data_IF_712835164585
#
_entry.id   IF_712835164585
#
_cell.length_a   1.000
_cell.length_b   1.000
_cell.length_c   1.000
_cell.angle_alpha   90.00
_cell.angle_beta   90.00
_cell.angle_gamma   90.00
#
_symmetry.space_group_name_H-M   'P 1'
#
loop_
_entity.id
_entity.type
_entity.pdbx_description
1 polymer ?
#
# COMPACT_ATOMS: atom_id res chain seq x y z
N UNK A 1 -6.68 50.24 43.97
CA UNK A 1 -6.52 48.77 43.44
C UNK A 1 -7.86 48.04 42.73
N UNK A 2 -8.02 47.77 41.79
CA UNK A 2 -8.78 47.03 40.89
C UNK A 2 -8.54 45.73 41.24
N UNK A 3 -9.75 44.96 41.96
CA UNK A 3 -9.30 43.45 42.08
C UNK A 3 -10.00 42.50 41.00
N UNK A 4 -9.11 42.44 40.46
CA UNK A 4 -9.62 41.23 39.10
C UNK A 4 -10.01 40.19 39.51
N UNK A 5 -11.28 39.53 39.37
CA UNK A 5 -11.67 38.62 40.02
C UNK A 5 -11.82 38.04 38.87
N UNK A 6 -11.36 36.44 38.85
CA UNK A 6 -11.04 35.90 37.36
C UNK A 6 -12.98 34.91 38.24
N UNK A 7 -13.29 34.74 37.03
CA UNK A 7 -14.68 33.92 36.76
C UNK A 7 -14.24 32.66 36.63
N UNK A 8 -14.23 31.52 37.87
CA UNK A 8 -13.73 30.18 36.97
C UNK A 8 -14.83 29.52 35.78
N UNK A 9 -15.74 29.98 35.99
CA UNK A 9 -17.18 29.31 35.23
C UNK A 9 -16.86 29.72 33.69
N UNK A 10 -16.21 30.33 33.39
CA UNK A 10 -16.25 31.43 31.96
C UNK A 10 -14.78 30.44 31.56
N UNK A 11 -13.79 30.30 32.94
CA UNK A 11 -12.39 29.37 32.61
C UNK A 11 -13.13 28.38 31.78
N UNK A 12 -13.61 27.19 32.91
CA UNK A 12 -14.00 26.14 32.66
C UNK A 12 -14.53 25.62 31.18
N UNK A 13 -15.55 26.71 30.88
CA UNK A 13 -16.51 26.99 29.55
C UNK A 13 -15.48 27.03 28.44
N UNK A 14 -14.51 27.88 28.67
CA UNK A 14 -13.47 28.30 27.46
C UNK A 14 -12.63 26.93 27.20
N UNK A 15 -12.31 26.50 28.29
CA UNK A 15 -11.26 25.10 28.01
C UNK A 15 -12.26 23.81 27.58
N UNK A 16 -13.80 23.78 27.80
CA UNK A 16 -14.11 22.91 27.18
C UNK A 16 -14.44 23.06 25.76
N UNK A 17 -14.47 24.72 25.46
CA UNK A 17 -14.85 24.64 23.90
C UNK A 17 -13.71 24.54 23.43
N UNK A 18 -12.59 24.52 23.92
CA UNK A 18 -11.27 24.28 22.74
C UNK A 18 -10.94 22.67 22.92
N UNK A 19 -11.11 22.23 23.86
CA UNK A 19 -11.02 20.94 23.76
C UNK A 19 -12.10 19.86 22.96
N UNK A 20 -13.03 20.39 23.08
CA UNK A 20 -14.27 20.22 21.64
C UNK A 20 -13.49 20.26 20.49
N UNK A 21 -13.57 21.46 20.01
CA UNK A 21 -12.90 22.09 18.70
C UNK A 21 -11.76 21.57 18.57
N UNK A 22 -10.53 21.06 19.05
CA UNK A 22 -9.47 19.98 19.19
C UNK A 22 -10.19 18.66 18.51
N UNK A 23 -10.80 18.42 20.02
CA UNK A 23 -11.13 16.85 18.71
C UNK A 23 -11.68 16.91 17.50
N UNK A 24 -12.49 17.99 17.28
CA UNK A 24 -13.07 17.99 15.54
C UNK A 24 -12.18 18.03 14.32
N UNK A 25 -11.26 18.28 14.90
CA UNK A 25 -9.83 18.94 13.74
C UNK A 25 -9.38 17.91 14.06
N UNK A 26 -8.96 16.62 15.53
CA UNK A 26 -8.33 15.55 15.30
C UNK A 26 -8.85 14.42 13.99
N UNK A 27 -10.59 14.37 14.34
CA UNK A 27 -11.67 13.66 13.65
C UNK A 27 -11.71 14.15 11.86
N UNK A 28 -11.46 15.04 12.17
CA UNK A 28 -11.41 15.38 10.09
C UNK A 28 -10.32 15.13 9.70
N UNK A 29 -8.79 15.50 10.13
CA UNK A 29 -7.86 14.94 9.99
C UNK A 29 -7.68 13.65 9.78
N UNK A 30 -8.31 12.89 11.18
CA UNK A 30 -7.85 11.28 10.76
C UNK A 30 -9.17 10.68 9.14
N UNK A 31 -9.96 11.48 8.72
CA UNK A 31 -11.12 11.47 7.88
C UNK A 31 -10.34 11.39 6.35
N UNK A 32 -9.54 12.39 6.50
CA UNK A 32 -8.53 12.94 5.26
C UNK A 32 -7.37 11.87 5.62
N UNK A 33 -6.82 11.19 6.24
CA UNK A 33 -5.75 10.06 6.00
C UNK A 33 -6.46 8.92 6.01
N UNK A 34 -7.48 8.32 6.63
CA UNK A 34 -8.09 7.35 5.87
C UNK A 34 -8.35 7.51 4.58
N UNK A 35 -9.36 8.62 3.77
CA UNK A 35 -9.48 8.67 2.53
C UNK A 35 -8.16 8.90 1.59
N UNK A 36 -7.18 9.37 2.26
CA UNK A 36 -5.92 9.30 1.73
C UNK A 36 -5.41 7.39 1.51
N UNK A 37 -5.12 7.14 2.44
CA UNK A 37 -5.07 5.32 2.88
C UNK A 37 -5.37 4.50 2.08
N UNK A 38 -7.19 4.67 1.57
CA UNK A 38 -8.04 4.32 0.49
C UNK A 38 -7.40 4.73 -1.42
N UNK A 39 -6.88 5.78 -1.11
CA UNK A 39 -6.09 6.41 -2.55
C UNK A 39 -5.29 6.07 -2.57
N UNK A 40 -4.37 5.40 -1.73
CA UNK A 40 -3.02 4.67 -2.27
C UNK A 40 -3.43 3.22 -2.22
N UNK A 41 -4.42 2.32 -1.88
CA UNK A 41 -4.98 1.21 -1.73
C UNK A 41 -5.23 0.77 -3.05
N UNK A 42 -5.97 2.34 -3.62
CA UNK A 42 -6.61 1.99 -5.28
C UNK A 42 -5.34 2.13 -6.33
N UNK A 43 -4.44 2.60 -5.46
CA UNK A 43 -3.55 2.90 -7.02
C UNK A 43 -2.71 1.43 -6.90
N UNK A 44 -2.73 0.56 -5.94
CA UNK A 44 -1.62 0.04 -6.17
C UNK A 44 -2.96 -1.20 -6.92
N UNK A 45 -4.15 -1.14 -6.70
CA UNK A 45 -5.12 -2.23 -7.15
C UNK A 45 -5.02 -2.12 -8.53
N UNK A 46 -5.37 -0.62 -8.92
CA UNK A 46 -5.00 -0.20 -10.22
C UNK A 46 -3.87 -0.68 -10.81
N UNK A 47 -2.70 -0.37 -10.41
CA UNK A 47 -1.03 -0.97 -10.80
C UNK A 47 -1.15 -2.06 -11.38
N UNK A 48 -1.62 -2.87 -10.17
CA UNK A 48 -1.78 -4.57 -10.49
C UNK A 48 -2.91 -5.01 -11.82
N UNK A 49 -4.03 -4.62 -11.38
CA UNK A 49 -5.23 -4.26 -12.66
C UNK A 49 -4.30 -4.30 -14.46
N UNK A 50 -3.63 -2.99 -14.47
CA UNK A 50 -2.77 -2.11 -15.35
C UNK A 50 -2.04 -3.69 -15.80
N UNK A 51 -1.02 -4.22 -14.82
CA UNK A 51 0.37 -5.04 -15.09
C UNK A 51 -0.39 -6.22 -16.08
N UNK A 52 -1.64 -6.47 -15.06
CA UNK A 52 -1.89 -8.01 -15.63
C UNK A 52 -2.56 -7.88 -16.86
N UNK A 53 -3.11 -6.44 -17.44
CA UNK A 53 -3.95 -6.28 -19.09
C UNK A 53 -2.71 -6.04 -19.65
N UNK A 54 -1.63 -5.43 -19.01
CA UNK A 54 -0.61 -5.33 -20.19
C UNK A 54 -0.24 -6.79 -20.04
N UNK A 55 0.11 -7.89 -19.33
CA UNK A 55 0.82 -9.24 -19.26
C UNK A 55 -0.33 -10.25 -20.49
N UNK A 56 -1.23 -9.96 -20.24
CA UNK A 56 -2.46 -10.76 -21.08
C UNK A 56 -2.53 -10.03 -22.45
N UNK A 57 -2.95 -8.79 -22.65
CA UNK A 57 -2.79 -8.50 -24.18
C UNK A 57 -1.71 -7.84 -24.86
N UNK A 58 -0.33 -7.00 -24.31
CA UNK A 58 0.41 -6.37 -24.57
C UNK A 58 1.37 -7.47 -25.38
N UNK A 59 1.84 -8.34 -24.28
CA UNK A 59 3.20 -9.33 -24.07
C UNK A 59 2.59 -10.63 -25.50
N UNK A 60 1.83 -10.85 -25.03
CA UNK A 60 1.36 -11.94 -26.60
C UNK A 60 1.52 -11.24 -27.81
N UNK A 61 1.07 -10.35 -27.77
CA UNK A 61 1.33 -9.40 -28.89
C UNK A 61 2.40 -8.78 -29.72
N UNK A 62 3.69 -9.18 -28.97
CA UNK A 62 5.03 -8.94 -29.14
C UNK A 62 5.99 -9.85 -29.90
N UNK A 63 6.59 -9.58 -30.42
CA UNK A 63 6.84 -10.97 -31.56
C UNK A 63 8.76 -11.06 -30.88
N UNK A 64 9.22 -10.52 -29.79
CA UNK A 64 9.90 -11.50 -28.95
C UNK A 64 9.48 -12.29 -28.19
N UNK A 65 8.18 -12.32 -27.78
CA UNK A 65 7.64 -13.09 -26.42
C UNK A 65 7.21 -14.32 -27.01
N UNK A 66 6.62 -14.29 -28.80
CA UNK A 66 6.27 -15.45 -29.43
C UNK A 66 7.84 -16.00 -29.56
N UNK A 67 8.97 -15.34 -29.76
CA UNK A 67 10.53 -16.05 -29.95
C UNK A 67 10.50 -17.21 -28.63
N UNK A 68 10.26 -16.26 -27.63
CA UNK A 68 10.21 -16.77 -26.14
C UNK A 68 9.84 -18.11 -25.94
N UNK A 69 8.39 -18.05 -26.33
CA UNK A 69 7.49 -19.00 -25.87
C UNK A 69 7.67 -20.53 -26.78
N UNK A 70 7.97 -19.63 -28.15
CA UNK A 70 8.60 -21.18 -29.07
C UNK A 70 10.13 -21.59 -28.84
N UNK A 71 11.13 -20.89 -27.91
CA UNK A 71 12.13 -21.64 -27.68
C UNK A 71 11.74 -22.22 -26.34
N UNK A 72 11.30 -21.68 -25.42
CA UNK A 72 10.81 -22.75 -24.20
C UNK A 72 9.99 -23.71 -24.25
N UNK A 73 9.45 -24.14 -25.66
CA UNK A 73 8.71 -25.21 -26.11
C UNK A 73 9.64 -26.96 -25.44
N UNK A 74 9.01 -27.56 -25.16
CA UNK A 74 9.52 -29.07 -24.66
C UNK A 74 10.17 -29.68 -25.95
N UNK A 75 9.80 -29.39 -27.20
CA UNK A 75 10.18 -29.86 -28.58
C UNK A 75 11.59 -28.76 -29.34
N UNK A 76 11.31 -27.63 -29.00
CA UNK A 76 12.43 -26.94 -29.67
C UNK A 76 13.92 -27.55 -29.03
N UNK A 77 14.26 -26.85 -30.58
CA UNK A 77 16.17 -27.51 -30.66
C UNK A 77 16.74 -26.81 -29.47
N UNK A 78 18.37 -27.45 -29.28
CA UNK A 78 18.63 -27.07 -28.22
C UNK A 78 19.48 -25.82 -28.47
N UNK A 79 19.76 -25.30 -29.91
CA UNK A 79 20.11 -24.15 -30.43
C UNK A 79 19.17 -23.12 -30.23
N UNK A 80 17.69 -23.55 -30.45
CA UNK A 80 16.78 -22.62 -30.37
C UNK A 80 16.69 -22.03 -28.94
N UNK A 81 16.74 -23.06 -27.91
CA UNK A 81 16.88 -22.72 -26.48
C UNK A 81 17.80 -22.22 -25.97
N UNK A 82 18.99 -22.12 -26.79
CA UNK A 82 20.17 -21.23 -26.21
C UNK A 82 20.16 -19.51 -27.35
N UNK A 83 19.22 -19.67 -28.04
CA UNK A 83 19.03 -18.37 -29.05
C UNK A 83 18.36 -17.65 -27.87
N UNK A 84 16.91 -18.35 -27.24
CA UNK A 84 15.88 -17.58 -26.47
C UNK A 84 16.36 -17.37 -25.38
N UNK A 85 17.65 -17.84 -24.55
CA UNK A 85 18.52 -17.55 -23.59
C UNK A 85 19.56 -16.78 -23.81
N UNK A 86 19.91 -16.35 -24.83
CA UNK A 86 20.83 -15.22 -25.06
C UNK A 86 19.99 -14.10 -25.40
N UNK A 87 18.74 -14.13 -26.26
CA UNK A 87 17.88 -13.02 -26.20
C UNK A 87 17.73 -12.24 -24.65
N UNK A 88 16.82 -13.11 -23.79
CA UNK A 88 16.73 -12.78 -22.44
C UNK A 88 17.89 -11.97 -21.72
N UNK A 89 19.15 -12.52 -22.15
CA UNK A 89 19.98 -11.80 -21.12
C UNK A 89 20.28 -10.78 -21.30
N UNK A 90 20.40 -10.20 -23.40
CA UNK A 90 20.42 -9.31 -23.56
C UNK A 90 19.44 -8.18 -23.46
N UNK A 91 18.09 -9.14 -23.26
CA UNK A 91 16.98 -7.71 -23.35
C UNK A 91 16.37 -7.76 -21.46
N UNK A 92 17.56 -8.37 -20.81
CA UNK A 92 16.91 -8.63 -18.90
C UNK A 92 16.91 -7.35 -18.44
N UNK A 93 16.99 -6.27 -19.12
CA UNK A 93 16.43 -4.83 -18.34
C UNK A 93 15.74 -4.05 -19.01
N UNK A 94 15.24 -4.61 -20.38
CA UNK A 94 14.03 -4.14 -20.97
C UNK A 94 12.60 -5.07 -20.56
N UNK A 95 13.12 -6.29 -20.13
CA UNK A 95 11.94 -7.11 -20.06
C UNK A 95 12.21 -7.68 -18.25
N UNK A 96 11.66 -6.17 -17.49
CA UNK A 96 11.09 -5.53 -16.24
C UNK A 96 9.59 -6.89 -16.31
N UNK A 97 9.06 -7.20 -16.84
CA UNK A 97 7.63 -7.80 -17.19
C UNK A 97 8.09 -9.52 -17.70
N UNK A 98 9.38 -10.05 -17.17
CA UNK A 98 8.79 -11.91 -16.76
C UNK A 98 7.94 -11.96 -16.79
N UNK A 99 6.82 -13.06 -17.41
CA UNK A 99 6.04 -14.13 -17.17
C UNK A 99 6.46 -15.29 -16.81
N UNK A 100 7.42 -14.89 -15.29
CA UNK A 100 7.09 -16.14 -14.60
C UNK A 100 5.82 -16.90 -14.33
N UNK A 101 5.79 -18.08 -14.43
CA UNK A 101 4.69 -18.99 -13.99
C UNK A 101 4.67 -19.02 -12.27
N UNK A 102 5.13 -18.34 -11.87
CA UNK A 102 5.14 -17.42 -9.97
C UNK A 102 4.69 -16.24 -9.90
N UNK A 103 4.45 -15.69 -10.52
CA UNK A 103 4.11 -14.24 -11.19
C UNK A 103 2.54 -14.30 -10.93
N UNK A 104 1.65 -15.28 -11.10
CA UNK A 104 0.06 -15.30 -10.81
C UNK A 104 -0.06 -16.33 -9.95
N UNK A 105 1.05 -16.40 -9.06
CA UNK A 105 0.56 -17.05 -7.62
C UNK A 105 1.24 -15.52 -6.70
N UNK A 106 1.98 -14.65 -7.02
CA UNK A 106 2.05 -13.65 -6.50
C UNK A 106 1.37 -12.08 -6.48
N UNK A 107 0.84 -12.23 -7.82
CA UNK A 107 -0.62 -11.21 -7.81
C UNK A 107 -1.94 -11.12 -6.95
N UNK A 108 -2.22 -12.62 -6.39
CA UNK A 108 -3.50 -12.45 -5.63
C UNK A 108 -3.21 -12.10 -3.86
N UNK A 109 -2.07 -12.36 -3.16
CA UNK A 109 -1.81 -11.90 -2.18
C UNK A 109 -1.79 -10.53 -2.35
N UNK A 110 -0.97 -9.28 -3.38
CA UNK A 110 -1.18 -8.11 -3.51
C UNK A 110 -2.47 -7.67 -3.75
N UNK A 111 -3.38 -8.06 -4.43
CA UNK A 111 -4.90 -7.64 -4.74
C UNK A 111 -5.20 -7.50 -3.41
N UNK A 112 -5.40 -9.25 -2.55
CA UNK A 112 -6.38 -9.20 -1.53
C UNK A 112 -6.06 -7.85 -0.19
N UNK A 113 -4.19 -7.60 -0.13
CA UNK A 113 -3.72 -7.15 0.70
C UNK A 113 -4.33 -5.65 0.67
N UNK A 114 -4.46 -5.21 -0.91
CA UNK A 114 -5.04 -3.77 -1.16
C UNK A 114 -6.75 -3.40 -0.75
N UNK A 115 -7.09 -5.11 -0.79
CA UNK A 115 -8.78 -5.05 -0.95
C UNK A 115 -9.20 -4.79 1.15
N UNK A 116 -8.18 -5.51 1.67
CA UNK A 116 -7.79 -5.56 3.03
C UNK A 116 -7.48 -4.33 3.88
N UNK A 117 -6.46 -3.66 3.34
CA UNK A 117 -6.38 -2.09 3.18
C UNK A 117 -7.29 -0.73 3.37
N UNK A 118 -8.53 -0.89 2.32
CA UNK A 118 -9.54 -0.30 2.10
C UNK A 118 -10.66 -0.78 2.91
N UNK A 119 -10.80 -2.22 3.28
CA UNK A 119 -12.02 -2.57 3.94
C UNK A 119 -11.55 -1.68 5.68
N UNK A 120 -10.94 -2.20 5.78
CA UNK A 120 -9.73 -1.96 7.10
C UNK A 120 -10.03 -0.38 7.23
N UNK A 121 -9.52 0.60 6.40
CA UNK A 121 -9.46 1.96 6.42
C UNK A 121 -10.81 2.55 6.16
N UNK A 122 -11.99 1.38 5.55
CA UNK A 122 -13.07 1.76 5.86
C UNK A 122 -14.17 1.91 6.77
N UNK A 123 -13.75 0.55 7.68
CA UNK A 123 -14.44 0.01 8.74
C UNK A 123 -14.41 0.58 10.08
N UNK A 124 -15.52 1.08 10.28
CA UNK A 124 -16.16 1.72 11.99
C UNK A 124 -15.85 3.59 11.97
N UNK A 125 -16.69 3.73 12.86
CA UNK A 125 -17.14 5.40 12.69
C UNK A 125 -16.33 6.44 12.52
N UNK A 126 -16.50 7.79 13.09
CA UNK A 126 -15.98 8.38 12.69
C UNK A 126 -15.09 8.89 13.70
N UNK A 127 -15.12 8.49 14.78
CA UNK A 127 -14.00 8.17 16.00
C UNK A 127 -14.05 6.82 16.41
N UNK A 128 -13.39 6.30 15.64
CA UNK A 128 -13.26 5.01 15.64
C UNK A 128 -11.49 4.36 16.84
N UNK A 129 -10.97 5.64 16.54
CA UNK A 129 -9.83 5.52 17.45
C UNK A 129 -11.02 5.99 19.57
N UNK A 130 -11.76 6.09 19.86
CA UNK A 130 -12.70 5.72 20.86
C UNK A 130 -13.37 4.79 20.86
N UNK A 131 -14.04 4.70 20.02
CA UNK A 131 -15.31 3.87 19.76
C UNK A 131 -14.86 2.04 19.44
N UNK A 132 -13.82 1.90 18.23
CA UNK A 132 -13.00 0.62 18.39
C UNK A 132 -11.87 0.73 17.79
N UNK A 133 -10.50 1.14 19.21
CA UNK A 133 -9.37 1.59 19.03
C UNK A 133 -8.51 0.23 18.26
N UNK A 134 -8.89 -1.02 18.49
CA UNK A 134 -8.65 -2.16 17.79
C UNK A 134 -8.35 -2.14 16.19
N UNK A 135 -8.91 -1.65 15.58
CA UNK A 135 -9.18 -1.35 13.89
C UNK A 135 -8.36 -0.13 13.83
N UNK A 136 -7.96 0.87 14.37
CA UNK A 136 -7.33 1.63 13.99
C UNK A 136 -5.54 1.36 14.48
N UNK A 137 -5.56 0.60 15.25
CA UNK A 137 -4.11 -0.51 15.72
C UNK A 137 -4.07 -1.72 14.59
N UNK A 138 -4.73 -2.13 13.87
CA UNK A 138 -4.58 -2.93 13.19
C UNK A 138 -4.26 -3.03 11.47
N UNK A 139 -5.18 -1.64 11.26
CA UNK A 139 -4.81 -0.59 10.64
C UNK A 139 -3.44 -0.23 10.30
N UNK A 140 -3.11 0.07 11.06
CA UNK A 140 -1.28 0.81 11.21
C UNK A 140 -0.73 -0.68 11.27
N UNK A 141 -0.70 -1.74 11.89
CA UNK A 141 -0.16 -3.20 11.73
C UNK A 141 -0.25 -3.92 10.64
N UNK A 142 -1.17 -3.70 10.16
CA UNK A 142 -1.21 -4.46 8.75
C UNK A 142 -0.45 -3.42 7.33
N UNK A 143 -0.46 -2.07 7.41
CA UNK A 143 0.25 -1.30 6.85
C UNK A 143 1.71 -1.19 6.97
N UNK A 144 1.87 -1.39 7.80
CA UNK A 144 3.62 -1.84 8.87
C UNK A 144 4.21 -2.95 8.14
N UNK A 145 3.23 -4.29 8.27
CA UNK A 145 3.67 -5.16 7.79
C UNK A 145 3.54 -5.39 6.03
N UNK A 146 2.74 -5.11 5.64
CA UNK A 146 2.33 -4.84 4.22
C UNK A 146 4.08 -3.80 3.45
N UNK A 147 4.15 -3.01 4.04
CA UNK A 147 5.36 -2.20 3.68
C UNK A 147 6.50 -2.65 4.22
N UNK A 148 7.01 -3.48 5.22
CA UNK A 148 8.28 -4.32 4.91
C UNK A 148 8.00 -5.16 3.66
N UNK A 149 6.89 -5.91 3.74
CA UNK A 149 6.94 -7.22 2.62
C UNK A 149 7.05 -6.75 1.14
N UNK A 150 6.60 -5.42 0.71
CA UNK A 150 7.03 -4.47 -0.21
C UNK A 150 8.41 -4.14 -0.66
N UNK A 151 8.48 -3.45 0.64
CA UNK A 151 10.33 -2.66 0.65
C UNK A 151 11.03 -4.33 0.81
N UNK A 152 11.31 -5.42 0.73
CA UNK A 152 11.87 -6.62 0.64
C UNK A 152 11.56 -6.77 -0.39
N UNK A 153 10.91 -7.53 -1.15
CA UNK A 153 10.77 -7.46 -2.73
C UNK A 153 11.07 -6.58 -3.51
N UNK A 154 11.01 -5.18 -3.15
CA UNK A 154 11.94 -3.98 -3.89
C UNK A 154 13.31 -4.09 -4.21
N UNK A 155 13.77 -4.56 -2.77
CA UNK A 155 15.21 -4.90 -2.35
C UNK A 155 16.16 -6.34 -3.73
N UNK A 156 14.53 -7.15 -3.27
CA UNK A 156 14.95 -8.66 -4.45
C UNK A 156 14.84 -8.37 -5.85
N UNK A 157 13.93 -7.84 -5.97
CA UNK A 157 13.83 -6.99 -7.23
C UNK A 157 14.96 -6.11 -8.34
N UNK A 158 15.31 -4.95 -7.23
CA UNK A 158 16.32 -3.86 -7.40
C UNK A 158 17.57 -5.62 -7.58
N UNK A 159 18.42 -6.04 -6.98
CA UNK A 159 19.47 -7.79 -7.12
C UNK A 159 19.00 -8.27 -8.16
N UNK A 160 18.38 -8.46 -8.40
CA UNK A 160 17.60 -9.36 -9.87
C UNK A 160 17.81 -8.55 -10.66
N UNK A 161 18.11 -7.11 -11.04
CA UNK A 161 17.88 -6.25 -11.95
C UNK A 161 17.26 -6.09 -12.72
N UNK A 162 15.48 -6.33 -11.71
CA UNK A 162 14.33 -6.29 -12.69
C UNK A 162 13.15 -5.27 -11.87
N UNK A 163 13.45 -4.23 -11.28
CA UNK A 163 12.58 -3.07 -11.28
C UNK A 163 11.26 -2.75 -12.22
N UNK A 164 10.47 -2.69 -11.84
CA UNK A 164 9.30 -2.35 -13.15
C UNK A 164 8.82 -1.53 -11.64
N UNK A 165 7.94 -0.31 -13.10
CA UNK A 165 7.38 0.81 -12.69
C UNK A 165 6.05 0.50 -11.56
N UNK A 166 5.36 -0.78 -11.81
CA UNK A 166 3.86 -0.77 -11.00
C UNK A 166 4.82 -1.47 -10.02
N UNK A 167 5.30 -1.98 -9.72
CA UNK A 167 5.73 -2.68 -8.28
C UNK A 167 6.68 -1.22 -7.33
N UNK A 168 7.24 -0.43 -8.26
CA UNK A 168 7.89 0.64 -7.30
C UNK A 168 6.44 1.51 -6.85
N UNK A 169 5.44 1.58 -7.98
CA UNK A 169 4.01 2.22 -7.56
C UNK A 169 3.79 1.63 -6.22
N UNK A 170 3.30 0.65 -6.13
CA UNK A 170 3.26 -0.16 -5.16
C UNK A 170 3.62 -0.34 -4.29
N UNK A 171 5.40 -0.12 -4.06
CA UNK A 171 6.00 -0.04 -3.28
C UNK A 171 5.56 1.46 -2.25
N UNK A 172 5.62 2.42 -3.19
CA UNK A 172 5.76 3.73 -2.63
C UNK A 172 4.23 4.02 -1.79
N UNK A 173 3.31 3.34 -2.65
CA UNK A 173 1.92 3.59 -1.69
C UNK A 173 1.74 2.92 -0.41
N UNK A 174 2.36 1.82 -0.72
CA UNK A 174 2.17 0.81 0.51
C UNK A 174 3.40 1.81 1.73
N UNK A 175 4.11 1.95 1.04
CA UNK A 175 5.02 2.50 2.58
C UNK A 175 4.86 3.82 2.72
N UNK A 176 3.89 4.95 1.65
CA UNK A 176 3.35 6.13 2.25
C UNK A 176 1.96 5.98 3.10
N UNK A 177 1.57 4.67 3.37
CA UNK A 177 0.32 4.77 3.95
C UNK A 177 0.58 4.54 5.17
N UNK A 178 2.17 4.22 6.03
CA UNK A 178 2.25 3.76 7.16
C UNK A 178 2.06 5.51 8.30
N UNK A 179 2.76 6.29 7.78
CA UNK A 179 2.85 7.24 8.27
C UNK A 179 1.37 8.25 8.52
N UNK A 180 0.46 8.06 7.48
CA UNK A 180 -1.07 8.25 7.60
C UNK A 180 -1.77 7.57 8.66
N UNK A 181 -1.62 6.19 8.65
CA UNK A 181 -2.13 5.39 9.37
C UNK A 181 -1.36 5.40 11.27
N UNK A 182 -0.25 5.74 11.14
CA UNK A 182 0.24 5.77 12.47
C UNK A 182 -0.65 7.25 13.92
N UNK A 183 -0.87 7.82 13.26
CA UNK A 183 -1.41 9.21 14.36
C UNK A 183 -2.46 8.80 14.96
N UNK A 184 -3.68 7.93 14.25
CA UNK A 184 -4.52 7.34 14.82
C UNK A 184 -4.78 6.03 15.78
N UNK A 185 -3.71 5.22 15.04
CA UNK A 185 -3.63 4.22 16.23
C UNK A 185 -2.57 4.68 17.75
N UNK A 186 -2.32 5.99 17.14
CA UNK A 186 -1.03 6.27 18.60
C UNK A 186 -2.24 7.20 19.61
N UNK A 187 -3.10 7.45 19.16
CA UNK A 187 -4.42 7.66 19.96
C UNK A 187 -5.01 6.46 20.50
N UNK A 188 -5.55 5.65 19.98
CA UNK A 188 -6.16 4.33 20.15
C UNK A 188 -5.73 3.84 21.07
N UNK A 189 -4.23 3.57 21.15
CA UNK A 189 -3.09 2.79 22.09
C UNK A 189 -2.93 4.02 23.20
N UNK A 190 -2.96 5.11 23.40
CA UNK A 190 -3.01 5.82 24.32
C UNK A 190 -4.70 5.59 25.36
N UNK A 191 -5.38 5.86 24.41
CA UNK A 191 -6.98 5.54 25.11
C UNK A 191 -6.89 4.33 25.48
N UNK A 192 -6.21 3.49 25.43
CA UNK A 192 -6.81 1.90 25.85
C UNK A 192 -5.24 1.97 27.31
N UNK A 193 -4.38 2.24 26.92
CA UNK A 193 -3.24 2.27 28.20
C UNK A 193 -3.52 3.47 29.31
N UNK A 194 -4.58 4.17 29.10
CA UNK A 194 -5.11 5.37 30.15
C UNK A 194 -6.35 4.81 30.90
N UNK A 195 -6.65 3.69 30.52
CA UNK A 195 -8.05 2.82 31.29
C UNK A 195 -7.16 1.52 32.33
#
# INVERSE_FOLDING_TARGET
>A
MSVITIDRDEINRQLSEIEDAQREREHRGDMRRRRAVQGLAAVGLLSEAAREAYRREVLPSLPSARFLLESAHPRSSEADRRAGAAILDAYRWKTTMRPSRESLHRSAPITSSHAATIALSAAGGERRADESPWISIASAGFSAIRAVAVGRQVLEDIEDGHLDVFTTLNAVASIAAVPLTMPEAMRAMRGLLAR
#
